data_IF_079585358553
#
_entry.id   IF_079585358553
#
_cell.length_a   1.000
_cell.length_b   1.000
_cell.length_c   1.000
_cell.angle_alpha   90.00
_cell.angle_beta   90.00
_cell.angle_gamma   90.00
#
_symmetry.space_group_name_H-M   'P 1'
#
loop_
_entity.id
_entity.type
_entity.pdbx_description
1 polymer ?
#
# COMPACT_ATOMS: atom_id res chain seq x y z
N UNK A 1 -14.57 -2.96 -6.48
CA UNK A 1 -14.02 -3.16 -7.81
C UNK A 1 -12.57 -3.62 -7.74
N UNK A 2 -11.87 -3.16 -6.71
CA UNK A 2 -10.48 -3.52 -6.51
C UNK A 2 -10.31 -5.03 -6.67
N UNK A 3 -9.05 -5.46 -6.66
CA UNK A 3 -8.73 -6.86 -6.80
C UNK A 3 -8.70 -7.52 -5.42
N UNK A 4 -9.13 -6.75 -4.43
CA UNK A 4 -9.15 -7.23 -3.05
C UNK A 4 -8.43 -6.26 -2.11
N UNK A 5 -8.19 -6.74 -0.90
CA UNK A 5 -7.51 -5.93 0.10
C UNK A 5 -6.04 -6.32 0.15
N UNK A 6 -5.21 -5.33 0.43
CA UNK A 6 -3.77 -5.56 0.52
C UNK A 6 -3.19 -4.92 1.79
N UNK A 7 -1.95 -5.28 2.07
CA UNK A 7 -1.27 -4.76 3.25
C UNK A 7 0.19 -4.46 2.90
N UNK A 8 0.50 -3.17 2.81
CA UNK A 8 1.85 -2.75 2.49
C UNK A 8 2.43 -1.98 3.68
N UNK A 9 3.75 -1.89 3.70
CA UNK A 9 4.44 -1.18 4.76
C UNK A 9 5.57 -0.34 4.16
N UNK A 10 5.91 0.73 4.86
CA UNK A 10 6.97 1.62 4.41
C UNK A 10 8.15 1.58 5.37
N UNK A 11 9.35 1.60 4.79
CA UNK A 11 10.56 1.57 5.58
C UNK A 11 10.48 2.62 6.68
N UNK A 12 11.51 2.64 7.52
CA UNK A 12 11.56 3.59 8.61
C UNK A 12 12.32 4.85 8.17
N UNK A 13 12.15 5.18 6.89
CA UNK A 13 12.81 6.35 6.32
C UNK A 13 11.76 7.27 5.70
N UNK A 14 10.81 6.64 5.00
CA UNK A 14 9.75 7.39 4.35
C UNK A 14 9.33 8.56 5.24
N UNK A 15 8.81 9.59 4.61
CA UNK A 15 8.36 10.78 5.33
C UNK A 15 6.88 10.63 5.70
N UNK A 16 6.44 11.53 6.57
CA UNK A 16 5.05 11.51 7.02
C UNK A 16 4.12 11.89 5.87
N UNK A 17 4.38 13.06 5.30
CA UNK A 17 3.58 13.55 4.20
C UNK A 17 3.62 12.55 3.04
N UNK A 18 4.76 11.88 2.93
CA UNK A 18 4.94 10.89 1.88
C UNK A 18 3.92 9.76 2.08
N UNK A 19 3.82 9.30 3.32
CA UNK A 19 2.90 8.23 3.65
C UNK A 19 1.49 8.63 3.18
N UNK A 20 1.01 9.74 3.71
CA UNK A 20 -0.31 10.22 3.35
C UNK A 20 -0.42 10.40 1.84
N UNK A 21 0.71 10.72 1.23
CA UNK A 21 0.74 10.92 -0.22
C UNK A 21 0.50 9.59 -0.94
N UNK A 22 1.47 8.69 -0.81
CA UNK A 22 1.37 7.39 -1.44
C UNK A 22 -0.04 6.82 -1.29
N UNK A 23 -0.55 6.92 -0.06
CA UNK A 23 -1.89 6.42 0.22
C UNK A 23 -2.91 7.21 -0.60
N UNK A 24 -2.76 8.53 -0.56
CA UNK A 24 -3.66 9.41 -1.29
C UNK A 24 -3.56 9.10 -2.79
N UNK A 25 -2.33 8.85 -3.22
CA UNK A 25 -2.08 8.54 -4.62
C UNK A 25 -2.94 7.36 -5.06
N UNK A 26 -3.13 6.43 -4.14
CA UNK A 26 -3.92 5.24 -4.42
C UNK A 26 -5.41 5.60 -4.35
N UNK A 27 -5.73 6.46 -3.39
CA UNK A 27 -7.12 6.89 -3.21
C UNK A 27 -7.61 7.55 -4.50
N UNK A 28 -6.82 8.49 -5.00
CA UNK A 28 -7.17 9.20 -6.21
C UNK A 28 -6.99 8.27 -7.41
N UNK A 29 -5.85 7.59 -7.43
CA UNK A 29 -5.55 6.66 -8.51
C UNK A 29 -6.68 5.65 -8.68
N UNK A 30 -6.80 4.77 -7.70
CA UNK A 30 -7.84 3.75 -7.73
C UNK A 30 -8.02 3.12 -6.34
N UNK A 31 -7.02 2.37 -5.94
CA UNK A 31 -7.05 1.70 -4.65
C UNK A 31 -7.63 2.62 -3.57
N UNK A 32 -8.00 2.02 -2.45
CA UNK A 32 -8.56 2.77 -1.34
C UNK A 32 -7.91 2.35 -0.02
N UNK A 33 -8.38 2.95 1.05
CA UNK A 33 -7.85 2.65 2.37
C UNK A 33 -9.02 2.41 3.34
N UNK A 34 -8.91 1.31 4.08
CA UNK A 34 -9.94 0.95 5.05
C UNK A 34 -9.39 1.04 6.47
N UNK A 35 -8.09 0.81 6.59
CA UNK A 35 -7.44 0.86 7.88
C UNK A 35 -5.97 1.26 7.69
N UNK A 36 -5.37 1.71 8.79
CA UNK A 36 -3.97 2.12 8.75
C UNK A 36 -3.22 1.55 9.96
N UNK A 37 -1.91 1.65 9.90
CA UNK A 37 -1.06 1.15 10.97
C UNK A 37 -0.08 2.23 11.44
N UNK A 38 -0.43 2.86 12.54
CA UNK A 38 0.41 3.92 13.11
C UNK A 38 1.10 3.38 14.36
N UNK A 39 2.03 2.47 14.14
CA UNK A 39 2.77 1.88 15.25
C UNK A 39 4.18 2.47 15.34
N UNK A 40 4.80 2.29 16.54
CA UNK A 40 6.15 2.79 16.77
C UNK A 40 7.18 1.93 16.06
N UNK A 41 7.69 2.45 14.96
CA UNK A 41 8.69 1.74 14.18
C UNK A 41 8.06 1.06 12.96
N UNK A 42 6.74 1.04 12.96
CA UNK A 42 6.00 0.43 11.86
C UNK A 42 5.04 1.43 11.23
N UNK A 43 5.28 1.71 9.96
CA UNK A 43 4.44 2.65 9.23
C UNK A 43 3.83 1.94 8.01
N UNK A 44 2.65 1.39 8.21
CA UNK A 44 1.95 0.69 7.15
C UNK A 44 0.46 1.00 7.17
N UNK A 45 -0.27 0.30 6.32
CA UNK A 45 -1.72 0.48 6.23
C UNK A 45 -2.37 -0.68 5.48
N UNK A 46 -3.67 -0.80 5.69
CA UNK A 46 -4.43 -1.86 5.05
C UNK A 46 -5.69 -1.26 4.40
N UNK A 47 -6.04 -1.81 3.24
CA UNK A 47 -7.21 -1.34 2.53
C UNK A 47 -7.40 -2.10 1.22
N UNK A 48 -7.96 -1.42 0.23
CA UNK A 48 -8.20 -2.02 -1.06
C UNK A 48 -7.14 -1.56 -2.07
N UNK A 49 -6.56 -2.54 -2.75
CA UNK A 49 -5.53 -2.25 -3.75
C UNK A 49 -5.80 -3.06 -5.01
N UNK A 50 -4.82 -3.06 -5.90
CA UNK A 50 -4.94 -3.79 -7.15
C UNK A 50 -3.56 -4.11 -7.72
N UNK A 51 -3.56 -4.70 -8.94
CA UNK A 51 -2.33 -5.06 -9.60
C UNK A 51 -1.63 -3.82 -10.17
N UNK A 52 -2.44 -2.84 -10.52
CA UNK A 52 -1.92 -1.60 -11.09
C UNK A 52 -1.15 -0.82 -10.02
N UNK A 53 -1.86 -0.46 -8.96
CA UNK A 53 -1.26 0.29 -7.87
C UNK A 53 0.02 -0.41 -7.40
N UNK A 54 -0.05 -1.73 -7.40
CA UNK A 54 1.09 -2.53 -6.97
C UNK A 54 2.33 -2.10 -7.76
N UNK A 55 2.36 -2.48 -9.03
CA UNK A 55 3.47 -2.14 -9.89
C UNK A 55 3.99 -0.74 -9.57
N UNK A 56 3.08 0.11 -9.11
CA UNK A 56 3.44 1.47 -8.76
C UNK A 56 4.50 1.45 -7.67
N UNK A 57 4.08 1.07 -6.47
CA UNK A 57 4.97 1.00 -5.33
C UNK A 57 5.60 -0.39 -5.21
N UNK A 58 5.51 -1.15 -6.30
CA UNK A 58 6.05 -2.49 -6.33
C UNK A 58 7.50 -2.46 -6.84
N UNK A 59 7.72 -1.60 -7.84
CA UNK A 59 9.04 -1.47 -8.43
C UNK A 59 9.92 -0.52 -7.61
N UNK A 60 9.30 0.58 -7.18
CA UNK A 60 10.01 1.57 -6.40
C UNK A 60 10.28 1.01 -5.00
N UNK A 61 9.72 -0.16 -4.75
CA UNK A 61 9.89 -0.82 -3.46
C UNK A 61 11.35 -0.73 -3.02
N UNK A 62 11.57 -1.04 -1.75
CA UNK A 62 12.90 -1.00 -1.18
C UNK A 62 13.24 0.41 -0.67
N UNK A 63 12.84 1.40 -1.45
CA UNK A 63 13.10 2.78 -1.09
C UNK A 63 11.76 3.48 -0.80
N UNK A 64 10.77 2.67 -0.44
CA UNK A 64 9.45 3.19 -0.14
C UNK A 64 8.68 2.16 0.69
N UNK A 65 8.41 1.02 0.05
CA UNK A 65 7.68 -0.04 0.72
C UNK A 65 8.67 -1.03 1.34
N UNK A 66 8.49 -1.28 2.63
CA UNK A 66 9.36 -2.19 3.34
C UNK A 66 8.88 -3.63 3.11
N UNK A 67 7.57 -3.80 3.12
CA UNK A 67 6.98 -5.10 2.92
C UNK A 67 5.64 -4.96 2.20
N UNK A 68 5.42 -5.87 1.25
CA UNK A 68 4.19 -5.86 0.48
C UNK A 68 3.51 -7.23 0.59
N UNK A 69 2.22 -7.19 0.87
CA UNK A 69 1.45 -8.43 1.00
C UNK A 69 0.09 -8.28 0.31
N UNK A 70 0.01 -8.86 -0.88
CA UNK A 70 -1.22 -8.82 -1.66
C UNK A 70 -2.16 -9.95 -1.25
N UNK A 71 -3.42 -9.61 -1.06
CA UNK A 71 -4.42 -10.59 -0.67
C UNK A 71 -5.60 -10.50 -1.63
N UNK A 72 -5.37 -9.85 -2.76
CA UNK A 72 -6.41 -9.69 -3.76
C UNK A 72 -6.33 -10.80 -4.82
N UNK A 73 -5.15 -10.93 -5.39
CA UNK A 73 -4.93 -11.95 -6.41
C UNK A 73 -4.52 -13.27 -5.73
N UNK A 74 -5.47 -13.82 -4.98
CA UNK A 74 -5.24 -15.07 -4.28
C UNK A 74 -5.96 -16.20 -5.01
N UNK A 75 -7.28 -16.08 -5.05
CA UNK A 75 -8.10 -17.08 -5.71
C UNK A 75 -7.95 -18.44 -5.01
N UNK A 76 -9.01 -19.23 -5.08
CA UNK A 76 -9.01 -20.54 -4.47
C UNK A 76 -8.42 -20.47 -3.06
N UNK A 77 -9.30 -20.24 -2.09
CA UNK A 77 -8.87 -20.15 -0.71
C UNK A 77 -9.19 -21.45 0.04
#
# INVERSE_FOLDING_TARGET
GSAGKFIVIFKNDVSEDKIRETKDEVIAEGGTITNEYNMPGMKGFAGELTPQSLTKFQGLQGDLIDSIEEDGIVTTQ
#
